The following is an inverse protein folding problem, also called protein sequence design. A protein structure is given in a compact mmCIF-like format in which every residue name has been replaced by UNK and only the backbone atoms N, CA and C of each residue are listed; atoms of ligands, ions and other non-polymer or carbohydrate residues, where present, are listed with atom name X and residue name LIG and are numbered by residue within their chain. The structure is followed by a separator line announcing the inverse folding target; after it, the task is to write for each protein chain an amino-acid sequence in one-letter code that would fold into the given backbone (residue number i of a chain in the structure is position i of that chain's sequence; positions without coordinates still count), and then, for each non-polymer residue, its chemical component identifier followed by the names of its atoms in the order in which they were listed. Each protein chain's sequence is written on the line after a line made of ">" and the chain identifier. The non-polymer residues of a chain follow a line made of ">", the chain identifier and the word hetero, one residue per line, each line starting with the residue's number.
data_IF_692090996542
#
_entry.id   IF_692090996542
#
_cell.length_a   1.000
_cell.length_b   1.000
_cell.length_c   1.000
_cell.angle_alpha   90.00
_cell.angle_beta   90.00
_cell.angle_gamma   90.00
#
_symmetry.space_group_name_H-M   'P 1'
#
loop_
_entity.id
_entity.type
_entity.pdbx_description
1 polymer ?
#
# COMPACT_ATOMS: atom_id res chain seq x y z
N UNK A 1 21.97 24.21 19.72
CA UNK A 1 20.92 24.34 18.89
C UNK A 1 20.37 24.95 17.63
N UNK A 2 21.46 24.97 16.24
CA UNK A 2 21.76 25.59 15.58
C UNK A 2 22.75 25.20 14.48
N UNK A 3 22.72 24.37 14.39
CA UNK A 3 23.48 23.14 13.19
C UNK A 3 23.12 22.08 12.81
N UNK A 4 21.46 22.71 11.73
CA UNK A 4 20.79 21.61 11.14
C UNK A 4 21.84 21.02 10.09
N UNK A 5 21.32 19.75 9.71
CA UNK A 5 22.91 19.05 9.08
C UNK A 5 22.46 19.24 7.52
N UNK A 6 23.15 20.31 7.15
CA UNK A 6 23.72 20.89 6.22
C UNK A 6 24.83 19.99 5.36
N UNK A 7 25.49 19.03 6.22
CA UNK A 7 26.88 18.19 5.68
C UNK A 7 26.07 16.59 6.32
N UNK A 8 26.30 15.41 5.49
CA UNK A 8 26.64 14.33 5.97
C UNK A 8 27.32 13.54 6.83
N UNK A 9 27.10 13.08 8.38
CA UNK A 9 25.86 12.22 8.14
C UNK A 9 24.95 12.71 9.29
N UNK A 10 23.85 13.56 8.90
CA UNK A 10 22.84 14.22 9.85
C UNK A 10 21.96 13.45 10.44
N UNK A 11 21.74 11.45 10.14
CA UNK A 11 21.44 10.67 10.68
C UNK A 11 21.61 10.21 12.01
N UNK A 12 23.06 10.63 12.32
CA UNK A 12 23.51 10.00 13.72
C UNK A 12 23.03 11.43 15.12
N UNK A 13 22.99 12.61 14.52
CA UNK A 13 22.35 13.44 15.69
C UNK A 13 21.45 12.65 16.76
N UNK A 14 21.90 12.70 18.19
CA UNK A 14 21.11 12.60 18.71
C UNK A 14 19.68 12.77 19.22
N UNK A 15 19.03 14.38 19.29
CA UNK A 15 18.14 15.06 18.77
C UNK A 15 17.27 14.87 17.38
N UNK A 16 18.12 14.01 16.44
CA UNK A 16 17.17 13.72 15.25
C UNK A 16 16.65 12.43 15.46
N UNK A 17 17.40 11.46 15.78
CA UNK A 17 17.22 10.19 16.26
C UNK A 17 15.96 10.04 17.41
N UNK A 18 15.95 10.50 18.38
CA UNK A 18 14.88 10.94 19.27
C UNK A 18 13.55 11.19 18.84
N UNK A 19 13.51 12.63 17.50
CA UNK A 19 12.28 12.79 17.40
C UNK A 19 11.62 11.83 16.31
N UNK A 20 12.86 11.29 15.03
CA UNK A 20 12.37 10.06 14.21
C UNK A 20 12.17 8.91 15.04
N UNK A 21 12.77 7.97 16.28
CA UNK A 21 12.09 7.11 16.82
C UNK A 21 11.24 7.43 17.86
N UNK A 22 10.42 8.63 18.10
CA UNK A 22 9.63 8.78 19.04
C UNK A 22 8.31 9.09 17.92
N UNK A 23 8.25 9.95 16.60
CA UNK A 23 7.29 9.72 15.99
C UNK A 23 6.99 9.02 14.83
N UNK A 24 7.63 8.77 13.80
CA UNK A 24 7.88 8.14 12.59
C UNK A 24 7.76 6.49 13.05
N UNK A 25 8.41 5.90 13.92
CA UNK A 25 9.12 4.85 14.26
C UNK A 25 7.53 4.15 15.11
N UNK A 26 6.74 5.29 15.35
CA UNK A 26 5.13 4.63 16.22
C UNK A 26 4.28 5.09 15.02
N UNK A 27 4.52 6.05 14.16
CA UNK A 27 3.34 5.96 12.80
C UNK A 27 3.53 4.80 12.18
N UNK A 28 4.21 4.84 11.40
CA UNK A 28 4.55 3.64 10.30
C UNK A 28 3.79 2.11 10.81
N UNK A 29 3.86 1.71 12.18
CA UNK A 29 3.07 0.42 12.41
C UNK A 29 1.59 0.69 12.77
N UNK A 30 1.04 1.98 12.54
CA UNK A 30 -0.29 2.29 13.15
C UNK A 30 -0.95 2.34 11.09
N UNK A 31 -0.26 2.70 10.35
CA UNK A 31 -0.40 2.80 9.48
C UNK A 31 -1.13 1.23 8.72
N UNK A 32 0.31 0.35 9.15
CA UNK A 32 0.34 -1.08 8.31
C UNK A 32 -1.19 -1.77 9.06
N UNK A 33 -1.33 -1.19 10.51
CA UNK A 33 -2.21 -1.75 11.54
C UNK A 33 -3.40 -1.43 10.58
N UNK A 34 -3.68 -0.17 10.60
CA UNK A 34 -5.25 0.18 9.54
C UNK A 34 -5.42 -0.54 8.30
N UNK A 35 -4.27 -0.32 7.56
CA UNK A 35 -3.93 -1.23 6.26
C UNK A 35 -4.59 -3.01 6.36
N UNK A 36 -3.75 -3.37 7.48
CA UNK A 36 -4.35 -4.86 7.73
C UNK A 36 -5.72 -5.18 7.81
N UNK A 37 -6.21 -4.38 9.05
CA UNK A 37 -7.38 -3.83 8.93
C UNK A 37 -8.64 -4.32 8.03
N UNK A 38 -8.34 -2.95 7.14
CA UNK A 38 -8.81 -2.59 5.62
C UNK A 38 -9.20 -3.79 4.68
N UNK A 39 -7.56 -4.37 4.25
CA UNK A 39 -7.57 -5.64 3.52
C UNK A 39 -8.06 -6.51 4.31
N UNK A 40 -8.07 -7.20 5.36
CA UNK A 40 -8.66 -8.18 5.66
C UNK A 40 -10.20 -8.45 5.49
N UNK A 41 -10.87 -7.46 5.89
CA UNK A 41 -12.68 -7.07 5.65
C UNK A 41 -12.59 -6.91 4.51
N UNK A 42 -11.94 -6.22 3.56
CA UNK A 42 -12.10 -6.68 2.03
C UNK A 42 -11.92 -8.14 1.35
N UNK A 43 -10.83 -8.22 1.71
CA UNK A 43 -10.83 -9.89 1.38
C UNK A 43 -11.99 -10.97 2.11
N UNK A 44 -12.64 -10.64 3.54
CA UNK A 44 -13.29 -11.36 3.53
C UNK A 44 -14.52 -11.09 3.38
N UNK A 45 -14.87 -10.14 2.89
CA UNK A 45 -16.18 -10.02 1.81
C UNK A 45 -16.17 -10.57 0.39
N UNK A 46 -14.65 -10.66 -0.41
CA UNK A 46 -14.22 -10.93 -1.48
C UNK A 46 -14.21 -12.38 -1.90
N UNK A 47 -13.30 -13.23 -0.59
CA UNK A 47 -13.37 -14.66 -0.15
C UNK A 47 -14.45 -15.36 0.20
N UNK A 48 -15.67 -14.95 0.15
CA UNK A 48 -17.19 -15.41 0.72
C UNK A 48 -17.10 -16.24 -0.49
N UNK A 49 -16.92 -17.82 -0.26
CA UNK A 49 -17.51 -18.09 -1.28
C UNK A 49 -18.71 -18.69 -1.85
N UNK A 50 -19.62 -17.64 -2.28
CA UNK A 50 -20.81 -17.45 -2.96
C UNK A 50 -20.78 -18.22 -4.27
N UNK A 51 -19.63 -18.06 -5.44
CA UNK A 51 -19.64 -18.36 -6.77
C UNK A 51 -18.68 -19.34 -7.11
N UNK A 52 -18.59 -19.98 -8.03
CA UNK A 52 -17.56 -20.79 -8.89
C UNK A 52 -16.59 -20.06 -8.94
N UNK A 53 -16.30 -19.15 -9.43
CA UNK A 53 -15.52 -17.56 -9.77
C UNK A 53 -14.76 -17.31 -8.58
N UNK A 54 -15.26 -17.06 -7.38
CA UNK A 54 -14.67 -16.91 -6.16
C UNK A 54 -13.72 -18.13 -5.38
N UNK A 55 -14.78 -19.23 -5.77
CA UNK A 55 -13.72 -20.41 -5.47
C UNK A 55 -12.17 -20.75 -5.94
N UNK A 56 -12.44 -20.38 -7.45
CA UNK A 56 -11.01 -20.48 -8.29
C UNK A 56 -10.18 -18.98 -7.81
N UNK A 57 -10.78 -17.98 -7.50
CA UNK A 57 -10.10 -16.79 -6.89
C UNK A 57 -9.17 -17.08 -5.73
N UNK A 58 -10.18 -18.22 -4.70
CA UNK A 58 -9.67 -18.73 -3.29
C UNK A 58 -8.30 -19.56 -3.53
N UNK A 59 -8.53 -20.45 -4.53
CA UNK A 59 -7.72 -21.52 -5.26
C UNK A 59 -6.12 -20.61 -5.41
N UNK A 60 -6.67 -19.77 -6.27
CA UNK A 60 -5.18 -19.28 -6.63
C UNK A 60 -4.77 -17.82 -5.51
N UNK A 61 -5.39 -17.26 -4.09
CA UNK A 61 -5.01 -16.53 -3.52
C UNK A 61 -4.17 -18.02 -2.55
N UNK A 62 -4.71 -19.43 -2.02
CA UNK A 62 -3.47 -20.20 -1.45
C UNK A 62 -2.21 -20.35 -2.23
N UNK A 63 -2.29 -20.73 -3.65
CA UNK A 63 -1.47 -20.94 -4.17
C UNK A 63 -0.22 -20.00 -3.83
N UNK A 64 -0.50 -18.60 -3.74
CA UNK A 64 0.15 -17.37 -4.01
C UNK A 64 0.77 -17.17 -1.96
N UNK A 65 -0.19 -17.74 -1.13
CA UNK A 65 -0.01 -17.51 0.04
C UNK A 65 1.32 -18.91 0.21
N UNK A 66 1.59 -19.84 -0.27
CA UNK A 66 1.74 -21.11 0.14
C UNK A 66 3.33 -21.02 -1.05
N UNK A 67 3.41 -20.33 -2.01
CA UNK A 67 4.58 -19.78 -2.65
C UNK A 67 5.54 -18.63 -1.82
N UNK A 68 4.54 -17.72 -1.24
CA UNK A 68 5.69 -17.07 -0.21
C UNK A 68 6.12 -17.87 1.36
N UNK A 69 5.33 -18.88 1.70
CA UNK A 69 5.78 -19.77 2.71
C UNK A 69 7.20 -20.50 2.46
N UNK A 70 8.09 -20.85 3.43
CA UNK A 70 9.31 -21.67 3.20
C UNK A 70 9.53 -22.58 2.84
N UNK A 71 8.25 -23.34 2.83
CA UNK A 71 8.08 -25.11 2.34
C UNK A 71 7.40 -25.10 0.91
N UNK A 72 6.96 -24.00 0.82
CA UNK A 72 5.94 -24.18 -0.70
C UNK A 72 6.76 -24.84 -1.65
N UNK A 73 8.41 -24.53 -1.88
CA UNK A 73 9.05 -24.86 -2.86
C UNK A 73 9.72 -26.83 -2.72
N UNK A 74 9.83 -27.10 -1.55
CA UNK A 74 9.34 -28.21 -1.05
C UNK A 74 8.59 -29.61 -0.86
N UNK A 75 7.06 -28.79 -1.52
CA UNK A 75 5.83 -29.62 -1.48
C UNK A 75 5.64 -29.97 -3.18
N UNK A 76 5.75 -28.70 -3.89
CA UNK A 76 5.67 -29.24 -5.29
C UNK A 76 6.06 -28.36 -6.23
N UNK A 77 6.84 -28.58 -7.54
CA UNK A 77 7.57 -27.78 -8.54
C UNK A 77 6.20 -26.33 -8.81
N UNK A 78 5.72 -26.73 -9.61
CA UNK A 78 3.83 -26.13 -10.10
C UNK A 78 3.95 -25.60 -9.35
N UNK A 79 4.08 -25.08 -7.81
CA UNK A 79 3.43 -23.80 -6.79
C UNK A 79 4.38 -23.10 -6.90
N UNK A 80 5.61 -23.50 -7.34
CA UNK A 80 6.65 -22.18 -7.39
C UNK A 80 6.63 -21.63 -8.77
N UNK A 81 5.43 -22.41 -9.80
CA UNK A 81 6.03 -21.71 -10.90
C UNK A 81 4.62 -20.95 -11.51
N UNK A 82 3.80 -21.67 -10.64
CA UNK A 82 2.52 -20.95 -10.87
C UNK A 82 2.19 -19.42 -9.92
N UNK A 83 2.92 -19.25 -8.32
CA UNK A 83 3.10 -18.40 -7.91
C UNK A 83 4.13 -17.32 -8.37
N UNK A 84 5.21 -17.05 -8.87
CA UNK A 84 5.74 -17.43 -9.70
C UNK A 84 5.31 -16.13 -10.72
N UNK A 85 4.46 -17.07 -11.43
CA UNK A 85 4.05 -16.42 -12.97
C UNK A 85 2.56 -15.03 -11.84
N UNK A 86 1.98 -15.52 -11.24
CA UNK A 86 0.91 -15.05 -10.91
C UNK A 86 1.88 -13.37 -9.82
N UNK A 87 2.86 -13.78 -9.53
CA UNK A 87 3.62 -12.27 -8.82
C UNK A 87 3.97 -11.30 -10.08
N UNK A 88 4.86 -11.89 -10.91
CA UNK A 88 5.50 -11.30 -12.20
C UNK A 88 4.26 -11.10 -13.31
N UNK A 89 3.13 -11.29 -13.28
CA UNK A 89 2.41 -10.85 -14.97
C UNK A 89 1.09 -9.97 -14.15
N UNK A 90 0.10 -10.86 -13.61
CA UNK A 90 -0.85 -9.75 -13.23
C UNK A 90 -0.86 -8.56 -11.91
N UNK A 91 0.18 -9.30 -11.04
CA UNK A 91 0.20 -8.20 -9.80
C UNK A 91 0.81 -7.49 -9.85
N UNK A 92 2.17 -7.05 -11.05
CA UNK A 92 3.06 -6.47 -11.21
C UNK A 92 2.44 -5.44 -12.17
N UNK A 93 1.47 -5.70 -13.44
CA UNK A 93 0.85 -5.18 -13.77
C UNK A 93 -0.33 -3.87 -13.23
N UNK A 94 -1.09 -4.74 -12.39
CA UNK A 94 -2.00 -4.49 -11.57
C UNK A 94 -1.22 -3.33 -10.56
N UNK A 95 0.19 -3.66 -9.98
CA UNK A 95 0.60 -2.29 -9.26
C UNK A 95 1.10 -0.98 -10.01
N UNK A 96 1.92 -1.09 -11.64
CA UNK A 96 2.07 -0.18 -12.29
C UNK A 96 0.07 0.66 -12.99
N UNK A 97 -0.50 -0.34 -12.93
CA UNK A 97 -2.02 0.93 -13.20
C UNK A 97 -2.09 1.60 -12.28
N UNK A 98 -2.23 0.95 -10.68
CA UNK A 98 -2.33 1.84 -9.81
C UNK A 98 -1.24 2.73 -9.66
N UNK A 99 -0.34 2.71 -9.84
CA UNK A 99 0.67 3.58 -9.50
C UNK A 99 0.57 4.97 -10.28
N UNK A 100 0.60 4.27 -12.04
CA UNK A 100 -0.10 5.46 -12.98
C UNK A 100 -1.16 5.86 -12.70
N UNK A 101 -2.10 5.28 -12.33
CA UNK A 101 -3.51 5.98 -11.69
C UNK A 101 -3.56 6.86 -10.90
N UNK A 102 -2.85 6.86 -9.91
CA UNK A 102 -2.77 7.71 -8.92
C UNK A 102 -2.24 8.79 -9.32
N UNK A 103 -0.82 8.93 -9.91
CA UNK A 103 -0.34 9.93 -10.76
C UNK A 103 -1.10 10.90 -11.79
N UNK A 104 -2.31 10.14 -12.13
CA UNK A 104 -3.22 10.93 -12.60
C UNK A 104 -4.26 11.72 -12.24
N UNK A 105 -4.88 10.84 -11.15
CA UNK A 105 -5.88 11.37 -10.25
C UNK A 105 -5.11 12.36 -9.35
N UNK A 106 -3.96 12.56 -8.97
CA UNK A 106 -3.10 13.75 -8.61
C UNK A 106 -3.05 14.70 -9.16
N UNK A 107 -2.50 14.43 -10.45
CA UNK A 107 -2.67 15.59 -11.48
C UNK A 107 -4.19 16.59 -11.93
N UNK A 108 -5.33 15.36 -12.06
CA UNK A 108 -6.47 16.07 -12.10
C UNK A 108 -7.00 17.09 -10.54
N UNK A 109 -6.57 16.41 -9.61
CA UNK A 109 -6.88 17.09 -8.24
C UNK A 109 -6.14 18.37 -8.52
N UNK A 110 -4.87 18.38 -8.88
CA UNK A 110 -4.03 19.61 -8.88
C UNK A 110 -4.96 20.70 -9.58
N UNK A 111 -4.97 20.41 -10.82
CA UNK A 111 -5.93 21.01 -11.99
C UNK A 111 -7.29 21.92 -11.37
N UNK A 112 -7.87 21.15 -11.14
CA UNK A 112 -9.03 20.97 -10.00
C UNK A 112 -9.08 22.17 -9.26
N UNK A 113 -7.84 21.78 -8.28
CA UNK A 113 -7.41 23.03 -7.35
C UNK A 113 -7.13 24.56 -7.73
N UNK A 114 -6.14 24.11 -8.81
CA UNK A 114 -5.65 25.84 -9.82
C UNK A 114 -6.79 26.23 -10.03
N UNK A 115 -7.72 25.63 -10.94
CA UNK A 115 -8.39 26.09 -11.49
C UNK A 115 -10.04 27.01 -10.87
N UNK A 116 -9.51 26.87 -9.34
CA UNK A 116 -10.44 27.17 -8.73
C UNK A 116 -11.94 26.16 -8.52
N UNK A 117 -11.81 25.25 -9.08
CA UNK A 117 -13.24 24.19 -8.99
C UNK A 117 -13.12 23.22 -7.92
N UNK A 118 -12.24 22.78 -7.17
CA UNK A 118 -12.21 22.51 -6.01
C UNK A 118 -11.79 23.48 -4.73
N UNK A 119 -12.21 24.40 -3.98
CA UNK A 119 -12.39 25.15 -2.94
C UNK A 119 -12.17 24.18 -1.85
N UNK A 120 -11.56 23.09 -1.17
CA UNK A 120 -11.58 22.34 0.04
C UNK A 120 -11.36 23.00 0.90
N UNK A 121 -10.62 24.33 0.61
CA UNK A 121 -10.33 25.27 2.12
C UNK A 121 -11.52 26.57 2.34
N UNK A 122 -12.31 26.87 0.91
CA UNK A 122 -13.28 27.80 0.48
C UNK A 122 -15.12 27.78 1.24
N UNK A 123 -14.87 26.03 0.98
CA UNK A 123 -16.79 25.43 1.30
C UNK A 123 -16.54 25.54 2.42
N UNK A 124 -15.74 25.27 3.31
CA UNK A 124 -15.81 25.36 4.61
C UNK A 124 -16.66 26.82 5.62
N UNK A 125 -16.13 27.43 5.28
CA UNK A 125 -16.19 29.12 5.79
C UNK A 125 -17.71 29.78 5.42
N UNK A 126 -17.88 29.58 4.60
CA UNK A 126 -19.15 30.14 4.16
C UNK A 126 -20.87 29.62 4.67
N UNK A 127 -20.97 29.82 5.70
CA UNK A 127 -22.02 29.56 6.40
C UNK A 127 -22.91 30.80 6.97
N UNK A 128 -23.23 31.70 6.43
CA UNK A 128 -23.79 32.87 6.97
C UNK A 128 -24.78 33.44 5.74
#
# INVERSE_FOLDING_TARGET
>A
MAILGLLPPITAHPSFRWLYSTTVAALDPTVYSILAFYITSASYRAFRARNIETMIFLIAGIIVILYNAPIGGYLHPGIVTLGSWAMNVPIVAGQRAIMVGAAIGALALAIRTFTGRESAWLRAGGGG
#
